data_IF_864229043622
#
_entry.id   IF_864229043622
#
_cell.length_a   1.000
_cell.length_b   1.000
_cell.length_c   1.000
_cell.angle_alpha   90.00
_cell.angle_beta   90.00
_cell.angle_gamma   90.00
#
_symmetry.space_group_name_H-M   'P 1'
#
loop_
_entity.id
_entity.type
_entity.pdbx_description
1 polymer ?
#
# COMPACT_ATOMS: atom_id res chain seq x y z
N UNK A 1 16.00 -15.72 -14.77
CA UNK A 1 16.60 -14.65 -14.91
C UNK A 1 15.58 -14.11 -15.13
N UNK A 2 15.49 -14.36 -15.44
CA UNK A 2 15.35 -13.73 -15.32
C UNK A 2 14.70 -12.53 -15.38
N UNK A 3 14.68 -12.57 -15.90
CA UNK A 3 14.43 -11.82 -16.08
C UNK A 3 13.65 -10.87 -15.96
N UNK A 4 13.82 -10.10 -15.55
CA UNK A 4 13.45 -9.33 -15.78
C UNK A 4 13.53 -8.61 -16.18
N UNK A 5 13.53 -8.40 -16.83
CA UNK A 5 13.40 -7.53 -17.53
C UNK A 5 13.88 -6.91 -17.46
N UNK A 6 13.67 -6.17 -17.61
CA UNK A 6 13.99 -5.74 -17.57
C UNK A 6 13.84 -4.18 -17.47
N UNK A 7 13.72 -4.05 -17.01
CA UNK A 7 13.28 -2.70 -16.63
C UNK A 7 11.71 -2.65 -16.58
N UNK A 8 11.40 -3.11 -16.65
CA UNK A 8 10.36 -2.43 -16.71
C UNK A 8 10.07 -3.26 -15.31
N UNK A 9 8.69 -3.07 -14.94
CA UNK A 9 8.37 -3.30 -14.39
C UNK A 9 8.49 -3.97 -13.28
N UNK A 10 8.45 -3.78 -11.87
CA UNK A 10 8.86 -5.17 -10.81
C UNK A 10 8.62 -6.08 -11.38
N UNK A 11 9.04 -7.23 -10.61
CA UNK A 11 8.83 -8.63 -10.99
C UNK A 11 7.07 -9.11 -9.94
N UNK A 12 6.83 -8.39 -8.86
CA UNK A 12 5.66 -8.48 -8.28
C UNK A 12 5.04 -7.27 -7.30
N UNK A 13 3.96 -7.25 -6.94
CA UNK A 13 3.81 -6.05 -6.59
C UNK A 13 2.65 -6.76 -5.14
N UNK A 14 2.57 -5.39 -4.23
CA UNK A 14 1.51 -6.58 -3.34
C UNK A 14 0.85 -5.33 -2.72
N UNK A 15 -0.62 -5.72 -2.75
CA UNK A 15 -1.61 -4.95 -2.43
C UNK A 15 -1.69 -4.60 -0.84
N UNK A 16 -2.33 -2.74 -0.88
CA UNK A 16 -2.06 -2.17 0.67
C UNK A 16 -2.78 -3.52 1.92
N UNK A 17 -3.53 -4.23 1.15
CA UNK A 17 -4.27 -4.97 2.62
C UNK A 17 -3.20 -6.09 2.26
N UNK A 18 -2.80 -6.50 1.59
CA UNK A 18 -1.33 -7.59 1.44
C UNK A 18 -0.48 -7.17 2.33
N UNK A 19 -0.27 -6.25 2.33
CA UNK A 19 1.09 -5.71 2.89
C UNK A 19 0.65 -5.74 4.88
N UNK A 20 -0.34 -5.21 4.48
CA UNK A 20 -1.09 -4.89 5.81
C UNK A 20 -1.13 -6.11 6.73
N UNK A 21 -1.78 -6.92 6.14
CA UNK A 21 -1.59 -8.50 6.63
C UNK A 21 -0.36 -9.06 6.94
N UNK A 22 0.67 -9.13 5.95
CA UNK A 22 1.85 -9.22 6.12
C UNK A 22 2.69 -8.59 7.66
N UNK A 23 2.21 -7.12 7.49
CA UNK A 23 2.63 -6.86 9.35
C UNK A 23 2.12 -6.70 10.24
N UNK A 24 0.56 -7.99 10.22
CA UNK A 24 0.29 -8.30 11.38
C UNK A 24 -0.11 -7.08 11.93
N UNK A 25 -1.00 -6.80 10.93
CA UNK A 25 -1.86 -5.21 11.45
C UNK A 25 -3.22 -5.06 11.46
N UNK A 26 -4.39 -4.73 11.85
CA UNK A 26 -5.53 -4.39 11.74
C UNK A 26 -5.46 -3.32 10.71
N UNK A 27 -6.99 -3.16 10.04
CA UNK A 27 -6.89 -1.62 9.71
C UNK A 27 -7.27 -0.62 10.77
N UNK A 28 -8.07 -1.35 11.77
CA UNK A 28 -8.29 0.03 12.68
C UNK A 28 -6.56 0.08 13.73
N UNK A 29 -5.60 -0.74 13.72
CA UNK A 29 -3.87 -0.24 14.14
C UNK A 29 -3.71 0.44 13.04
N UNK A 30 -3.96 0.47 11.87
CA UNK A 30 -2.81 1.16 10.56
C UNK A 30 -3.53 2.44 10.47
N UNK A 31 -4.72 2.64 10.98
CA UNK A 31 -5.47 3.92 11.14
C UNK A 31 -4.85 4.84 11.75
N UNK A 32 -4.93 4.15 13.18
CA UNK A 32 -4.73 4.63 14.10
C UNK A 32 -3.18 5.72 14.15
N UNK A 33 -2.37 4.66 13.75
CA UNK A 33 -0.58 5.07 13.44
C UNK A 33 -0.90 6.37 12.16
N UNK A 34 -1.54 6.11 11.31
CA UNK A 34 -1.84 7.27 10.71
C UNK A 34 -2.51 8.19 10.76
N UNK A 35 -2.87 8.24 11.90
CA UNK A 35 -3.94 9.14 12.23
C UNK A 35 -5.05 9.91 11.00
N UNK A 36 -5.73 8.98 10.91
CA UNK A 36 -6.98 8.90 10.14
C UNK A 36 -7.76 7.14 10.61
N UNK A 37 -9.31 8.05 10.40
CA UNK A 37 -10.23 6.91 10.52
C UNK A 37 -9.65 5.76 9.60
N UNK A 38 -10.73 4.65 10.15
CA UNK A 38 -10.66 3.37 9.83
C UNK A 38 -11.46 3.00 8.26
N UNK A 39 -12.16 4.55 7.86
CA UNK A 39 -12.67 4.42 6.69
C UNK A 39 -12.23 4.66 5.87
N UNK A 40 -11.12 5.39 5.77
CA UNK A 40 -9.69 6.29 5.33
C UNK A 40 -8.62 4.81 4.88
N UNK A 41 -8.41 4.01 5.40
CA UNK A 41 -7.46 2.76 5.28
C UNK A 41 -8.30 1.76 4.25
N UNK A 42 -9.40 1.64 4.91
CA UNK A 42 -10.76 0.66 3.75
C UNK A 42 -10.67 1.19 2.56
N UNK A 43 -10.89 2.58 2.28
CA UNK A 43 -10.79 3.00 1.18
C UNK A 43 -9.71 3.15 0.33
N UNK A 44 -8.44 3.19 1.27
CA UNK A 44 -7.53 3.34 0.43
C UNK A 44 -7.11 2.02 0.04
N UNK A 45 -7.31 0.67 0.35
CA UNK A 45 -7.48 -0.57 -0.30
C UNK A 45 -8.55 -1.12 -1.11
N UNK A 46 -9.57 -0.09 -1.05
CA UNK A 46 -10.75 -0.60 -2.06
C UNK A 46 -10.14 0.29 -3.61
N UNK A 47 -9.09 1.14 -3.05
CA UNK A 47 -8.78 2.04 -4.51
C UNK A 47 -10.77 3.53 -4.58
N UNK A 48 -11.04 3.84 -3.42
CA UNK A 48 -11.86 4.74 -3.77
C UNK A 48 -11.31 6.00 -3.74
N UNK A 49 -10.11 6.36 -2.86
CA UNK A 49 -9.11 7.03 -2.75
C UNK A 49 -7.78 6.55 -2.50
N UNK A 50 -7.04 7.85 -2.58
CA UNK A 50 -5.88 7.30 -2.36
C UNK A 50 -4.76 7.98 -1.27
N UNK A 51 -4.06 7.57 -0.69
CA UNK A 51 -3.35 8.56 0.21
C UNK A 51 -2.29 9.36 -0.54
N UNK A 52 -1.70 10.54 0.27
CA UNK A 52 -1.38 11.20 -0.50
C UNK A 52 0.81 10.67 -0.29
N UNK A 53 1.41 11.11 -1.42
CA UNK A 53 2.46 10.52 -1.19
C UNK A 53 3.24 10.52 -0.04
N UNK A 54 2.95 11.44 0.77
CA UNK A 54 3.79 11.47 2.28
C UNK A 54 2.87 10.05 3.15
N UNK A 55 1.62 10.33 2.41
CA UNK A 55 1.09 9.22 3.60
C UNK A 55 1.60 7.72 2.67
N UNK A 56 1.28 7.32 1.62
CA UNK A 56 2.38 6.35 1.35
C UNK A 56 3.45 6.01 1.79
N UNK A 57 4.38 6.84 1.55
CA UNK A 57 5.97 6.44 2.37
C UNK A 57 5.49 6.27 3.58
N UNK A 58 4.43 6.90 4.38
CA UNK A 58 4.69 6.34 5.74
C UNK A 58 4.19 5.29 5.56
N UNK A 59 2.91 4.51 4.83
CA UNK A 59 2.57 3.04 4.76
C UNK A 59 3.77 1.97 4.34
N UNK A 60 4.81 2.56 3.70
CA UNK A 60 5.96 1.76 2.65
C UNK A 60 6.49 1.57 4.45
N UNK A 61 7.21 2.55 5.02
CA UNK A 61 7.77 2.21 6.38
C UNK A 61 6.93 1.48 7.12
N UNK A 62 5.44 1.91 7.24
CA UNK A 62 4.78 0.58 8.36
C UNK A 62 4.95 -0.42 7.91
N UNK A 63 4.53 -1.14 6.73
CA UNK A 63 4.65 -2.15 6.37
C UNK A 63 5.88 -2.63 6.00
N UNK A 64 7.08 -1.82 6.17
CA UNK A 64 8.18 -2.59 5.76
C UNK A 64 8.61 -2.94 4.52
N UNK A 65 7.94 -2.60 3.64
CA UNK A 65 8.02 -2.59 2.10
C UNK A 65 8.09 -1.90 0.97
N UNK A 66 8.92 -1.70 0.11
CA UNK A 66 9.64 -0.60 -0.13
C UNK A 66 8.31 0.05 -1.36
N UNK A 67 8.08 1.30 -1.30
CA UNK A 67 7.30 1.63 -1.75
C UNK A 67 6.75 1.34 -3.56
N UNK A 68 8.27 1.39 -4.12
CA UNK A 68 7.51 0.60 -5.48
C UNK A 68 7.30 -0.85 -5.24
N UNK A 69 6.87 -1.32 -4.27
CA UNK A 69 6.77 -2.78 -4.67
C UNK A 69 4.91 -2.76 -4.07
N UNK A 70 4.43 -1.66 -3.96
CA UNK A 70 3.19 -1.75 -3.30
C UNK A 70 2.38 -1.23 -4.29
N UNK A 71 0.98 -1.80 -4.22
CA UNK A 71 -0.02 -1.63 -6.38
C UNK A 71 -0.20 -1.03 -4.98
N UNK A 72 -1.08 0.60 -5.36
CA UNK A 72 -1.94 1.39 -5.19
C UNK A 72 -3.06 1.31 -5.91
N UNK A 73 -4.23 0.64 -5.51
CA UNK A 73 -5.04 0.87 -7.20
C UNK A 73 -5.84 2.03 -7.15
N UNK A 74 -5.71 2.46 -8.37
CA UNK A 74 -5.63 4.08 -9.52
C UNK A 74 -7.56 4.04 -9.33
N UNK A 75 -7.58 5.23 -9.29
CA UNK A 75 -9.64 5.24 -9.13
C UNK A 75 -9.54 5.35 -10.69
N UNK A 76 -10.47 4.84 -11.01
CA UNK A 76 -10.66 4.75 -12.47
C UNK A 76 -11.56 5.89 -13.06
N UNK A 77 -10.47 5.94 -13.84
CA UNK A 77 -10.89 7.23 -14.81
C UNK A 77 -12.07 7.51 -15.64
#
# INVERSE_FOLDING_TARGET
MTEMKEGKAVPFQISLASARVNAEMTQEEVAKHMHVGKQTIVSWEKGTSEPKMSQGRELSKLYGIPIDYIFLPKKSN
#
